data_IF_616177802294
#
_entry.id   IF_616177802294
#
_cell.length_a   1.000
_cell.length_b   1.000
_cell.length_c   1.000
_cell.angle_alpha   90.00
_cell.angle_beta   90.00
_cell.angle_gamma   90.00
#
_symmetry.space_group_name_H-M   'P 1'
#
loop_
_entity.id
_entity.type
_entity.pdbx_description
1 polymer ?
#
# COMPACT_ATOMS: atom_id res chain seq x y z
N UNK A 1 -32.06 -27.86 27.34
CA UNK A 1 -31.67 -26.34 27.20
C UNK A 1 -31.34 -25.93 26.23
N UNK A 2 -32.06 -25.29 24.97
CA UNK A 2 -31.55 -24.67 24.21
C UNK A 2 -30.40 -23.37 24.35
N UNK A 3 -29.14 -23.36 24.66
CA UNK A 3 -28.23 -22.01 24.93
C UNK A 3 -28.62 -20.96 23.57
N UNK A 4 -29.86 -19.88 24.60
CA UNK A 4 -29.76 -19.06 23.65
C UNK A 4 -28.37 -18.39 23.20
N UNK A 5 -28.50 -18.21 21.71
CA UNK A 5 -27.32 -17.33 21.73
C UNK A 5 -26.97 -15.97 22.32
N UNK A 6 -26.44 -15.16 22.70
CA UNK A 6 -26.78 -13.95 23.17
C UNK A 6 -27.25 -13.13 21.68
N UNK A 7 -28.01 -12.08 22.23
CA UNK A 7 -28.10 -11.30 20.75
C UNK A 7 -27.57 -10.74 20.92
N UNK A 8 -26.81 -10.20 19.42
CA UNK A 8 -25.68 -9.38 19.39
C UNK A 8 -26.38 -8.21 18.13
N UNK A 9 -25.79 -7.01 18.84
CA UNK A 9 -25.96 -5.49 18.13
C UNK A 9 -24.91 -4.30 17.86
N UNK A 10 -25.54 -4.60 16.23
CA UNK A 10 -24.09 -3.86 15.86
C UNK A 10 -24.32 -2.09 15.83
N UNK A 11 -23.63 -1.86 16.15
CA UNK A 11 -22.99 -0.23 16.16
C UNK A 11 -21.76 0.11 15.57
N UNK A 12 -22.20 1.61 14.96
CA UNK A 12 -21.43 2.09 14.12
C UNK A 12 -20.18 3.38 14.61
N UNK A 13 -19.28 3.78 15.12
CA UNK A 13 -18.56 4.58 15.52
C UNK A 13 -17.69 5.51 14.70
N UNK A 14 -17.68 6.69 13.61
CA UNK A 14 -16.73 7.38 13.23
C UNK A 14 -15.93 7.95 14.06
N UNK A 15 -14.58 7.72 14.15
CA UNK A 15 -13.48 7.74 14.85
C UNK A 15 -13.40 9.16 15.20
N UNK A 16 -13.46 9.89 14.15
CA UNK A 16 -13.10 11.71 14.07
C UNK A 16 -14.60 12.43 15.14
N UNK A 17 -15.87 11.50 14.97
CA UNK A 17 -16.71 12.10 16.16
C UNK A 17 -16.97 11.70 16.93
N UNK A 18 -16.46 10.41 17.29
CA UNK A 18 -16.75 10.03 18.90
C UNK A 18 -15.27 8.97 19.41
N UNK A 19 -14.27 10.14 19.17
CA UNK A 19 -13.20 9.78 20.17
C UNK A 19 -13.02 9.32 21.38
N UNK A 20 -14.35 9.34 22.13
CA UNK A 20 -14.35 8.72 23.37
C UNK A 20 -14.57 7.50 23.51
N UNK A 21 -15.31 7.05 22.13
CA UNK A 21 -15.85 5.87 22.66
C UNK A 21 -14.53 4.74 22.09
N UNK A 22 -13.16 4.98 21.44
CA UNK A 22 -12.47 4.49 21.31
C UNK A 22 -11.79 3.61 22.14
N UNK A 23 -11.55 4.33 23.74
CA UNK A 23 -11.14 3.62 24.72
C UNK A 23 -11.89 2.30 24.73
N UNK A 24 -12.73 1.57 25.27
CA UNK A 24 -13.29 0.10 24.59
C UNK A 24 -12.45 -0.24 23.80
N UNK A 25 -13.08 0.22 22.49
CA UNK A 25 -12.36 -0.67 21.19
C UNK A 25 -10.48 -0.82 21.59
N UNK A 26 -10.06 0.15 22.16
CA UNK A 26 -7.99 -0.03 22.48
C UNK A 26 -8.30 -1.37 23.25
N UNK A 27 -9.02 -1.47 24.26
CA UNK A 27 -8.86 -2.23 25.88
C UNK A 27 -9.25 -3.53 24.59
N UNK A 28 -10.52 -4.18 23.89
CA UNK A 28 -10.82 -4.77 23.20
C UNK A 28 -9.46 -5.45 22.57
N UNK A 29 -8.79 -4.76 21.79
CA UNK A 29 -7.66 -4.69 20.38
C UNK A 29 -6.46 -5.29 21.43
N UNK A 30 -5.80 -4.61 22.61
CA UNK A 30 -5.13 -4.74 23.39
C UNK A 30 -5.25 -6.19 23.89
N UNK A 31 -6.04 -6.86 24.77
CA UNK A 31 -6.41 -7.89 25.00
C UNK A 31 -6.20 -8.31 24.02
N UNK A 32 -6.99 -8.97 22.47
CA UNK A 32 -6.85 -9.87 21.37
C UNK A 32 -5.11 -9.63 20.84
N UNK A 33 -4.23 -8.99 21.44
CA UNK A 33 -2.92 -8.73 21.10
C UNK A 33 -2.44 -8.21 20.05
N UNK A 34 -3.85 -6.83 19.74
CA UNK A 34 -3.47 -6.10 18.46
C UNK A 34 -3.47 -4.72 19.30
N UNK A 35 -2.73 -3.61 17.87
CA UNK A 35 -2.95 -2.34 18.25
C UNK A 35 -3.81 -1.74 17.52
N UNK A 36 -3.75 -0.19 17.08
CA UNK A 36 -4.66 -0.03 16.16
C UNK A 36 -4.34 1.31 15.26
N UNK A 37 -4.62 0.98 13.96
CA UNK A 37 -3.47 1.85 12.99
C UNK A 37 -4.82 3.68 12.96
N UNK A 38 -3.80 4.47 13.31
CA UNK A 38 -4.21 5.98 13.11
C UNK A 38 -5.00 6.37 11.62
N UNK A 39 -4.56 5.57 10.66
CA UNK A 39 -6.41 5.80 9.59
C UNK A 39 -7.58 5.40 9.15
N UNK A 40 -7.90 4.87 10.89
CA UNK A 40 -8.98 4.06 10.82
C UNK A 40 -9.89 5.26 11.13
N UNK A 41 -11.22 5.56 9.73
CA UNK A 41 -12.04 6.27 10.19
C UNK A 41 -13.59 5.46 10.76
N UNK A 42 -13.67 4.75 10.24
CA UNK A 42 -15.02 4.02 11.03
C UNK A 42 -14.53 2.46 11.75
N UNK A 43 -15.28 2.57 12.71
CA UNK A 43 -15.21 1.12 13.66
C UNK A 43 -16.85 0.67 13.42
N UNK A 44 -17.05 -0.75 13.17
CA UNK A 44 -18.51 -1.46 13.36
C UNK A 44 -17.81 -1.91 14.70
N UNK A 45 -18.64 -2.03 15.48
CA UNK A 45 -18.82 -2.81 16.82
C UNK A 45 -19.99 -3.49 16.82
N UNK A 46 -19.06 -4.85 17.85
CA UNK A 46 -20.69 -5.77 17.83
C UNK A 46 -20.23 -5.99 19.84
N UNK A 47 -21.81 -5.55 20.72
CA UNK A 47 -22.27 -5.29 21.46
C UNK A 47 -22.87 -6.92 22.04
N UNK A 48 -22.79 -7.42 23.32
CA UNK A 48 -24.05 -8.01 23.55
C UNK A 48 -24.14 -7.41 25.33
N UNK A 49 -25.30 -7.51 25.16
CA UNK A 49 -25.88 -6.17 25.98
C UNK A 49 -24.86 -4.79 26.13
N UNK A 50 -24.24 -4.74 27.48
CA UNK A 50 -23.51 -3.22 27.40
C UNK A 50 -22.09 -3.89 27.71
N UNK A 51 -21.61 -4.97 27.11
CA UNK A 51 -20.30 -5.65 26.73
C UNK A 51 -19.95 -5.66 25.40
N UNK A 52 -18.76 -4.57 24.98
CA UNK A 52 -17.73 -5.02 23.68
C UNK A 52 -17.56 -6.29 23.42
N UNK A 53 -18.22 -6.85 22.62
CA UNK A 53 -17.49 -8.24 22.45
C UNK A 53 -16.91 -8.59 20.80
N UNK A 54 -16.66 -7.55 20.15
CA UNK A 54 -16.00 -7.48 18.67
C UNK A 54 -16.02 -6.03 18.10
N UNK A 55 -15.04 -5.98 17.07
CA UNK A 55 -15.17 -4.52 16.11
C UNK A 55 -14.27 -4.88 15.34
N UNK A 56 -14.47 -4.23 14.29
CA UNK A 56 -13.44 -4.54 12.97
C UNK A 56 -13.62 -3.18 12.29
N UNK A 57 -12.61 -2.17 11.91
CA UNK A 57 -12.29 -0.75 11.38
C UNK A 57 -11.81 -0.98 9.93
N UNK A 58 -12.43 0.36 9.80
CA UNK A 58 -12.41 0.52 8.16
C UNK A 58 -11.49 2.02 7.80
N UNK A 59 -10.61 1.99 6.86
CA UNK A 59 -9.89 2.75 6.78
C UNK A 59 -9.98 2.75 5.12
N UNK A 60 -10.25 3.88 4.25
CA UNK A 60 -10.57 3.64 3.18
C UNK A 60 -11.19 2.60 2.55
N UNK A 61 -10.78 1.45 1.93
CA UNK A 61 -10.98 0.30 1.36
C UNK A 61 -10.42 -1.27 1.66
N UNK A 62 -10.08 -0.33 2.93
CA UNK A 62 -9.15 -1.68 3.84
C UNK A 62 -9.85 -2.09 5.07
N UNK A 63 -9.86 -3.03 5.26
CA UNK A 63 -10.51 -3.43 6.62
C UNK A 63 -8.87 -4.32 7.42
N UNK A 64 -9.30 -3.28 8.87
CA UNK A 64 -8.49 -3.69 9.91
C UNK A 64 -8.63 -4.03 11.09
N UNK A 65 -7.69 -4.26 12.12
CA UNK A 65 -8.51 -4.43 13.81
C UNK A 65 -9.65 -5.29 13.57
N UNK A 66 -9.50 -6.53 13.13
CA UNK A 66 -11.17 -7.20 13.16
C UNK A 66 -10.60 -8.19 14.65
N UNK A 67 -10.85 -8.06 15.41
CA UNK A 67 -11.13 -8.72 17.21
C UNK A 67 -12.40 -9.52 17.59
N UNK A 68 -12.71 -10.51 18.04
CA UNK A 68 -13.45 -10.98 18.63
C UNK A 68 -13.09 -11.38 19.88
N UNK A 69 -14.15 -11.13 21.75
CA UNK A 69 -14.21 -11.85 22.12
C UNK A 69 -13.58 -12.86 22.55
N UNK A 70 -12.25 -13.57 23.13
CA UNK A 70 -12.18 -15.24 23.29
C UNK A 70 -13.69 -15.86 23.86
N UNK A 71 -14.40 -15.44 24.61
CA UNK A 71 -15.74 -16.46 25.17
C UNK A 71 -16.63 -16.46 23.64
N UNK A 72 -16.39 -15.77 22.93
CA UNK A 72 -17.34 -15.75 21.31
C UNK A 72 -16.76 -16.42 20.32
N UNK A 73 -15.51 -16.77 20.87
CA UNK A 73 -15.00 -17.66 19.51
C UNK A 73 -15.61 -18.81 19.22
N UNK A 74 -16.15 -18.79 17.86
CA UNK A 74 -16.27 -20.31 17.22
C UNK A 74 -18.47 -19.78 16.74
N UNK A 75 -18.96 -19.00 17.47
CA UNK A 75 -20.46 -18.16 16.78
C UNK A 75 -20.44 -17.53 15.69
N UNK A 76 -19.82 -17.30 14.97
CA UNK A 76 -19.51 -17.15 13.64
C UNK A 76 -19.50 -15.30 13.83
N UNK A 77 -19.15 -15.02 14.69
CA UNK A 77 -19.35 -13.40 14.99
C UNK A 77 -17.92 -12.63 13.99
N UNK A 78 -17.18 -13.14 13.93
CA UNK A 78 -15.72 -12.17 12.90
C UNK A 78 -16.39 -12.27 11.56
N UNK A 79 -17.33 -13.37 11.09
CA UNK A 79 -17.64 -13.13 9.42
C UNK A 79 -18.94 -12.09 9.80
N UNK A 80 -19.54 -12.04 10.82
CA UNK A 80 -21.21 -11.02 11.00
C UNK A 80 -20.53 -9.86 10.78
N UNK A 81 -19.27 -9.61 11.69
CA UNK A 81 -18.65 -8.41 11.68
C UNK A 81 -17.73 -7.83 10.11
N UNK A 82 -17.72 -9.08 9.64
CA UNK A 82 -17.27 -9.00 8.23
C UNK A 82 -17.91 -8.15 7.07
N UNK A 83 -19.26 -8.93 7.26
CA UNK A 83 -20.68 -8.71 6.55
C UNK A 83 -20.86 -7.21 6.82
N UNK A 84 -21.05 -6.65 8.09
CA UNK A 84 -21.35 -5.61 8.49
C UNK A 84 -20.19 -4.15 7.78
N UNK A 85 -19.22 -4.30 8.03
CA UNK A 85 -17.85 -3.77 7.33
C UNK A 85 -18.16 -3.47 6.11
N UNK A 86 -18.24 -4.19 5.47
CA UNK A 86 -18.57 -4.52 3.78
C UNK A 86 -19.52 -4.08 3.32
N UNK A 87 -20.90 -3.73 4.33
CA UNK A 87 -21.88 -3.30 3.91
C UNK A 87 -21.88 -1.81 3.99
N UNK A 88 -21.33 -1.25 5.16
CA UNK A 88 -20.94 0.16 5.34
C UNK A 88 -19.75 0.29 3.97
N UNK A 89 -19.06 -0.44 4.22
CA UNK A 89 -17.71 0.00 2.68
C UNK A 89 -18.32 0.49 1.54
N UNK A 90 -19.21 -0.31 1.28
CA UNK A 90 -20.17 -0.39 -0.05
C UNK A 90 -21.08 0.72 -0.56
N UNK A 91 -21.92 1.03 0.74
CA UNK A 91 -22.84 2.64 1.02
C UNK A 91 -21.39 3.53 0.87
N UNK A 92 -20.37 3.47 0.80
CA UNK A 92 -19.23 4.53 1.22
C UNK A 92 -19.03 4.37 -0.96
N UNK A 93 -19.06 3.40 -1.38
CA UNK A 93 -18.55 3.30 -2.96
C UNK A 93 -17.47 2.73 -2.66
N UNK A 94 -16.82 1.84 -1.48
CA UNK A 94 -15.63 0.73 -2.05
C UNK A 94 -16.45 -0.41 -2.14
N UNK A 95 -16.36 -1.29 -3.53
CA UNK A 95 -16.96 -2.55 -3.56
C UNK A 95 -15.95 -3.43 -3.46
N UNK A 96 -14.19 -3.12 -3.35
CA UNK A 96 -13.37 -4.06 -3.78
C UNK A 96 -12.27 -3.57 -2.16
N UNK A 97 -12.43 -4.65 -1.22
CA UNK A 97 -11.72 -4.29 -0.28
C UNK A 97 -10.37 -5.69 0.09
N UNK A 98 -10.11 -4.99 0.70
CA UNK A 98 -8.44 -5.69 1.30
C UNK A 98 -8.05 -5.70 2.86
N UNK A 99 -7.83 -6.89 2.89
CA UNK A 99 -7.00 -7.29 4.73
C UNK A 99 -5.75 -7.56 4.69
N UNK A 100 -4.77 -7.37 5.43
CA UNK A 100 -4.36 -8.09 5.91
C UNK A 100 -4.32 -8.78 7.11
N UNK A 101 -3.50 -9.73 7.16
CA UNK A 101 -3.70 -11.11 8.56
C UNK A 101 -2.38 -11.92 8.74
N UNK A 102 -2.25 -12.65 10.01
CA UNK A 102 -1.53 -13.51 10.20
C UNK A 102 -1.79 -14.65 8.97
N UNK A 103 -0.78 -15.72 8.79
CA UNK A 103 -1.26 -16.81 8.49
C UNK A 103 -2.10 -17.73 9.19
N UNK A 104 -1.95 -18.08 10.23
CA UNK A 104 -2.93 -18.62 11.15
C UNK A 104 -3.96 -18.42 10.97
N UNK A 105 -4.60 -17.19 10.44
CA UNK A 105 -5.90 -16.49 10.56
C UNK A 105 -6.35 -16.84 8.65
N UNK A 106 -6.23 -16.93 7.96
CA UNK A 106 -6.01 -16.99 6.86
C UNK A 106 -7.42 -18.12 6.12
N UNK A 107 -7.31 -19.12 6.79
CA UNK A 107 -8.50 -20.10 6.13
C UNK A 107 -9.81 -19.08 7.02
N UNK A 108 -9.94 -18.56 7.80
CA UNK A 108 -11.09 -18.27 8.57
C UNK A 108 -12.01 -17.06 7.64
N UNK A 109 -10.76 -15.63 6.87
CA UNK A 109 -11.13 -15.04 6.31
C UNK A 109 -11.52 -15.58 4.88
N UNK A 110 -10.87 -16.81 4.40
CA UNK A 110 -11.57 -17.22 3.51
C UNK A 110 -12.80 -17.73 3.24
N UNK A 111 -12.54 -18.19 4.62
CA UNK A 111 -14.46 -18.61 5.10
C UNK A 111 -14.80 -17.56 4.80
N UNK A 112 -14.98 -16.47 4.71
CA UNK A 112 -16.03 -15.09 5.21
C UNK A 112 -15.48 -14.48 3.56
N UNK A 113 -15.40 -14.79 2.30
CA UNK A 113 -15.35 -14.52 1.18
C UNK A 113 -13.91 -13.75 0.80
N UNK A 114 -12.95 -13.82 1.44
CA UNK A 114 -11.70 -12.91 1.21
C UNK A 114 -10.72 -14.00 0.50
N UNK A 115 -9.91 -13.70 -0.46
CA UNK A 115 -8.99 -14.05 -1.27
C UNK A 115 -7.61 -13.96 -1.20
N UNK A 116 -6.75 -15.04 -0.81
CA UNK A 116 -5.23 -14.68 -0.51
C UNK A 116 -4.71 -13.91 -1.79
N UNK A 117 -4.21 -12.86 -1.52
CA UNK A 117 -3.44 -12.23 -3.18
C UNK A 117 -1.99 -12.64 -2.91
N UNK A 118 -1.03 -12.54 -2.20
CA UNK A 118 0.24 -12.33 -1.51
C UNK A 118 0.27 -12.74 0.42
N UNK A 119 2.10 -13.57 0.14
CA UNK A 119 2.58 -14.16 1.20
C UNK A 119 3.34 -13.60 2.25
N UNK A 120 3.70 -12.81 2.65
CA UNK A 120 4.87 -12.73 3.28
C UNK A 120 5.55 -13.75 4.58
N UNK A 121 6.11 -15.02 3.67
CA UNK A 121 6.88 -15.63 4.82
C UNK A 121 4.92 -16.32 6.02
N UNK A 122 5.99 -16.22 7.11
CA UNK A 122 4.78 -16.05 8.16
C UNK A 122 4.70 -15.49 9.26
N UNK A 123 4.86 -13.78 8.45
CA UNK A 123 4.68 -12.91 8.62
C UNK A 123 2.54 -11.99 8.55
N UNK A 124 2.50 -12.32 7.14
CA UNK A 124 1.39 -11.55 6.62
C UNK A 124 0.95 -12.64 5.51
N UNK A 125 -0.41 -12.30 5.32
CA UNK A 125 -1.12 -12.20 4.49
C UNK A 125 -1.84 -11.01 3.69
N UNK A 126 -2.18 -10.25 2.47
CA UNK A 126 -2.36 -9.73 2.05
C UNK A 126 -4.04 -10.38 1.02
N UNK A 127 -5.17 -9.90 1.33
CA UNK A 127 -6.04 -10.72 1.30
C UNK A 127 -6.85 -9.96 0.63
N UNK A 128 -8.12 -10.15 -0.25
CA UNK A 128 -9.60 -9.38 -1.25
C UNK A 128 -10.26 -9.91 -1.19
N UNK A 129 -11.50 -9.39 -1.29
CA UNK A 129 -12.87 -9.56 -1.03
C UNK A 129 -13.88 -10.14 -2.40
N UNK A 130 -12.54 -10.53 -3.56
CA UNK A 130 -13.00 -11.49 -4.59
C UNK A 130 -12.10 -11.83 -5.36
N UNK A 131 -12.68 -13.04 -5.89
CA UNK A 131 -11.53 -13.93 -6.83
C UNK A 131 -10.98 -13.40 -7.70
N UNK A 132 -11.21 -12.65 -8.36
CA UNK A 132 -10.70 -11.87 -9.56
C UNK A 132 -9.88 -10.66 -9.79
N UNK A 133 -9.91 -9.73 -8.38
CA UNK A 133 -9.64 -8.53 -8.53
C UNK A 133 -8.19 -8.47 -8.94
N UNK A 134 -6.96 -9.27 -8.76
CA UNK A 134 -5.65 -9.06 -8.99
C UNK A 134 -5.80 -9.51 -10.63
N UNK A 135 -6.36 -10.82 -11.04
CA UNK A 135 -6.68 -10.84 -12.38
C UNK A 135 -7.25 -9.82 -13.42
N UNK A 136 -8.18 -9.12 -12.79
CA UNK A 136 -8.60 -8.33 -13.70
C UNK A 136 -7.82 -7.19 -13.93
N UNK A 137 -6.83 -7.02 -12.63
CA UNK A 137 -5.78 -5.73 -12.80
C UNK A 137 -4.69 -5.61 -13.79
N UNK A 138 -3.75 -7.60 -13.77
CA UNK A 138 -3.10 -8.34 -14.72
C UNK A 138 -3.71 -8.19 -15.76
N UNK A 139 -5.17 -7.81 -16.35
CA UNK A 139 -5.87 -8.36 -17.42
C UNK A 139 -5.13 -6.60 -18.35
N UNK A 140 -5.51 -5.84 -17.60
CA UNK A 140 -5.73 -4.32 -17.81
C UNK A 140 -4.22 -3.78 -18.36
N UNK A 141 -3.04 -4.56 -17.69
CA UNK A 141 -1.78 -3.80 -17.86
C UNK A 141 -1.62 -4.82 -18.76
N UNK A 142 -1.86 -6.26 -19.46
CA UNK A 142 -1.34 -6.67 -20.53
C UNK A 142 -1.96 -6.09 -22.09
N UNK A 143 -2.89 -5.21 -21.99
CA UNK A 143 -3.71 -4.21 -22.80
C UNK A 143 -2.53 -3.24 -23.08
N UNK A 144 -1.62 -2.77 -22.12
CA UNK A 144 -0.61 -1.82 -22.08
C UNK A 144 0.66 -2.36 -22.39
N UNK A 145 0.70 -3.68 -22.21
CA UNK A 145 2.01 -4.77 -23.13
C UNK A 145 2.75 -3.98 -24.18
N UNK A 146 4.37 -3.64 -24.27
CA UNK A 146 4.74 -2.86 -25.53
C UNK A 146 5.21 -4.20 -25.78
N UNK A 147 6.13 -4.02 -27.17
CA UNK A 147 6.80 -4.91 -27.74
C UNK A 147 8.26 -4.67 -27.56
N UNK A 148 9.49 -5.92 -26.70
CA UNK A 148 10.81 -5.30 -26.81
C UNK A 148 11.15 -6.59 -26.49
N UNK A 149 12.55 -6.32 -26.07
CA UNK A 149 13.14 -7.52 -25.51
C UNK A 149 14.13 -6.91 -23.71
N UNK A 150 14.22 -5.72 -23.99
CA UNK A 150 14.20 -5.64 -22.64
C UNK A 150 13.41 -4.32 -22.11
N UNK A 151 12.50 -4.54 -21.13
CA UNK A 151 11.16 -3.81 -20.85
C UNK A 151 11.40 -3.67 -19.44
N UNK A 152 11.60 -2.11 -19.26
CA UNK A 152 11.71 -1.71 -17.76
C UNK A 152 10.63 -1.53 -16.97
N UNK A 153 10.83 -1.32 -15.96
CA UNK A 153 10.24 -0.58 -14.86
C UNK A 153 10.85 -0.16 -13.34
N UNK A 154 10.34 0.92 -13.56
CA UNK A 154 10.46 1.83 -12.03
C UNK A 154 8.97 2.46 -11.52
N UNK A 155 9.16 2.21 -10.01
CA UNK A 155 7.97 2.41 -9.43
C UNK A 155 8.23 3.68 -8.05
N UNK A 156 7.64 4.44 -8.43
CA UNK A 156 8.33 5.79 -7.52
C UNK A 156 6.46 6.24 -6.86
N UNK A 157 7.10 6.87 -5.33
CA UNK A 157 5.97 7.76 -4.88
C UNK A 157 6.14 9.34 -5.40
N UNK A 158 6.98 9.87 -6.08
CA UNK A 158 7.55 10.87 -6.28
C UNK A 158 6.97 12.31 -5.42
N UNK A 159 7.37 12.48 -4.57
CA UNK A 159 6.07 13.40 -3.57
C UNK A 159 6.93 14.97 -2.99
N UNK A 160 7.50 15.86 -3.80
CA UNK A 160 7.31 15.13 -5.51
C UNK A 160 8.26 15.12 -5.94
N UNK A 161 7.66 15.10 -7.74
CA UNK A 161 8.42 14.60 -8.51
C UNK A 161 9.69 15.82 -8.91
N UNK A 162 11.24 15.56 -8.85
CA UNK A 162 12.29 15.98 -8.31
C UNK A 162 13.57 15.77 -9.80
N UNK A 163 14.42 16.15 -9.82
CA UNK A 163 15.20 16.17 -11.35
C UNK A 163 16.16 15.14 -10.95
N UNK A 164 16.30 14.34 -9.09
CA UNK A 164 16.50 13.22 -8.94
C UNK A 164 15.93 12.19 -10.07
N UNK A 165 14.60 11.85 -9.91
CA UNK A 165 13.34 11.03 -10.60
C UNK A 165 13.70 11.46 -11.66
N UNK A 166 13.43 12.73 -12.26
CA UNK A 166 13.06 12.45 -14.22
C UNK A 166 14.82 11.86 -14.05
N UNK A 167 16.16 12.16 -13.55
CA UNK A 167 17.16 11.52 -14.34
C UNK A 167 17.32 9.92 -14.12
N UNK A 168 16.31 9.54 -13.29
CA UNK A 168 16.45 7.75 -13.35
C UNK A 168 15.75 7.60 -14.10
N UNK A 169 14.32 8.16 -14.58
CA UNK A 169 13.98 7.42 -15.81
C UNK A 169 14.89 8.13 -17.00
N UNK A 170 15.21 8.86 -17.34
CA UNK A 170 15.62 9.28 -18.53
C UNK A 170 16.94 7.94 -18.46
N UNK A 171 17.68 7.74 -17.73
CA UNK A 171 18.80 6.73 -17.87
C UNK A 171 18.18 5.40 -18.06
N UNK A 172 17.06 5.14 -17.30
CA UNK A 172 16.31 4.02 -17.08
C UNK A 172 15.52 3.40 -18.96
N UNK A 173 15.62 4.95 -19.39
CA UNK A 173 14.49 4.70 -20.80
C UNK A 173 15.69 4.58 -21.76
N UNK A 174 16.83 4.91 -21.37
CA UNK A 174 17.61 5.31 -22.39
C UNK A 174 18.36 3.48 -22.53
N UNK A 175 18.07 2.89 -21.64
CA UNK A 175 18.73 1.17 -21.02
C UNK A 175 17.59 0.59 -21.67
N UNK A 176 16.22 0.35 -21.95
CA UNK A 176 15.33 -0.83 -22.34
C UNK A 176 14.74 -0.17 -23.78
N UNK A 177 14.12 -1.04 -24.12
CA UNK A 177 13.14 -0.72 -25.28
C UNK A 177 11.64 -0.26 -25.09
N UNK A 178 11.14 -0.50 -23.90
CA UNK A 178 10.15 0.40 -23.05
C UNK A 178 10.54 0.20 -21.59
N UNK A 179 10.19 1.64 -21.04
CA UNK A 179 9.60 1.76 -19.77
C UNK A 179 8.03 1.56 -18.81
N UNK A 180 7.65 1.18 -18.41
CA UNK A 180 6.70 1.28 -17.47
C UNK A 180 7.04 1.94 -16.44
N UNK A 181 6.58 3.34 -16.05
CA UNK A 181 6.50 4.07 -15.00
C UNK A 181 5.46 4.46 -13.81
N UNK A 182 5.32 3.43 -12.93
CA UNK A 182 4.24 3.76 -11.92
C UNK A 182 4.31 4.88 -11.02
N UNK A 183 3.42 5.09 -10.71
CA UNK A 183 3.25 6.28 -9.40
C UNK A 183 2.39 5.68 -8.45
N UNK A 184 3.12 5.82 -7.26
CA UNK A 184 2.17 5.36 -6.13
C UNK A 184 0.90 5.78 -5.88
N UNK A 185 -0.16 5.16 -5.67
CA UNK A 185 -1.27 5.98 -5.30
C UNK A 185 -1.91 5.69 -3.65
N UNK A 186 -1.36 6.81 -3.29
CA UNK A 186 -1.55 7.11 -2.00
C UNK A 186 -1.45 8.40 -2.09
N UNK A 187 -2.60 8.79 -0.97
CA UNK A 187 -3.00 10.23 -0.46
C UNK A 187 -2.36 10.67 0.59
N UNK A 188 -1.51 9.83 1.14
CA UNK A 188 -0.69 10.14 3.22
C UNK A 188 0.18 10.60 2.56
N UNK A 189 0.83 11.25 1.46
CA UNK A 189 1.66 12.10 1.11
C UNK A 189 1.26 13.84 0.80
N UNK A 190 2.84 14.11 1.22
CA UNK A 190 2.29 15.92 1.15
C UNK A 190 1.75 16.54 0.20
N UNK A 191 2.24 16.05 -1.10
CA UNK A 191 1.27 16.17 -2.44
C UNK A 191 0.13 14.90 -2.49
N UNK A 192 -0.99 15.96 -3.03
CA UNK A 192 -2.44 14.88 -3.57
C UNK A 192 -1.41 13.79 -4.45
N UNK A 193 -2.15 12.82 -4.69
CA UNK A 193 -1.68 11.71 -6.22
C UNK A 193 -2.09 12.06 -7.13
N UNK A 194 -3.28 12.86 -7.04
CA UNK A 194 -3.44 13.58 -8.86
C UNK A 194 -2.60 14.79 -9.15
N UNK A 195 -2.12 15.66 -8.51
CA UNK A 195 -1.10 16.25 -8.74
C UNK A 195 0.65 15.85 -8.92
N UNK A 196 0.63 14.45 -8.03
CA UNK A 196 1.81 13.72 -7.88
C UNK A 196 2.41 12.96 -9.57
N UNK A 197 0.96 12.38 -10.21
CA UNK A 197 0.57 12.10 -11.38
C UNK A 197 0.90 12.82 -12.10
N UNK A 198 0.17 14.18 -12.71
CA UNK A 198 0.10 15.20 -13.50
C UNK A 198 1.98 15.75 -13.46
N UNK A 199 2.65 16.00 -12.05
CA UNK A 199 4.11 16.22 -12.32
C UNK A 199 4.98 15.15 -13.28
N UNK A 200 4.59 14.16 -12.71
CA UNK A 200 5.39 13.25 -13.76
C UNK A 200 5.05 13.05 -14.56
N UNK A 201 3.80 12.66 -15.21
CA UNK A 201 3.35 12.96 -16.65
C UNK A 201 4.14 14.15 -17.80
N UNK A 202 3.95 15.27 -17.19
CA UNK A 202 4.61 16.79 -17.77
C UNK A 202 6.13 16.37 -17.75
N UNK A 203 6.64 15.76 -16.71
CA UNK A 203 8.68 15.90 -16.60
C UNK A 203 8.98 14.75 -17.29
N UNK A 204 8.41 13.66 -17.80
CA UNK A 204 8.27 12.45 -18.69
C UNK A 204 7.95 12.78 -19.87
N UNK A 205 7.29 13.65 -20.50
CA UNK A 205 6.43 13.99 -21.82
C UNK A 205 7.13 14.12 -23.36
N UNK A 206 8.80 13.90 -22.50
CA UNK A 206 9.64 14.21 -23.91
C UNK A 206 10.21 13.06 -24.42
N UNK A 207 9.95 11.86 -23.48
CA UNK A 207 10.60 10.40 -23.76
C UNK A 207 9.51 9.66 -24.48
N UNK A 208 10.09 8.95 -25.81
CA UNK A 208 8.62 8.35 -26.55
C UNK A 208 8.62 7.11 -26.18
N UNK A 209 9.36 6.28 -25.47
CA UNK A 209 9.17 4.57 -25.01
C UNK A 209 8.83 4.97 -23.43
N UNK A 210 8.02 5.48 -22.71
CA UNK A 210 7.76 5.70 -21.57
C UNK A 210 6.01 5.45 -21.33
N UNK A 211 5.61 4.60 -20.62
CA UNK A 211 4.36 4.91 -20.46
C UNK A 211 4.70 4.98 -18.46
N UNK A 212 3.32 6.27 -18.41
CA UNK A 212 2.77 6.46 -16.92
C UNK A 212 1.65 5.86 -16.59
N UNK A 213 1.96 4.49 -15.74
CA UNK A 213 0.61 4.35 -15.10
C UNK A 213 0.33 5.06 -13.63
N UNK A 214 -1.19 4.83 -13.48
CA UNK A 214 -1.54 5.08 -12.36
C UNK A 214 -1.34 3.78 -11.36
N UNK A 215 -0.42 4.37 -10.36
CA UNK A 215 -0.68 2.98 -9.32
C UNK A 215 -1.88 2.60 -9.16
N UNK A 216 -2.02 1.42 -8.80
CA UNK A 216 -3.19 0.67 -8.15
C UNK A 216 -3.20 0.31 -6.47
N UNK A 217 -4.04 -0.37 -5.82
CA UNK A 217 -3.95 -0.52 -4.35
C UNK A 217 -3.00 -2.00 -4.22
N UNK A 218 -2.35 -2.73 -5.41
CA UNK A 218 -1.89 -3.90 -5.49
C UNK A 218 0.02 -3.50 -5.34
N UNK A 219 0.09 -1.55 -5.72
CA UNK A 219 1.42 -1.55 -5.67
C UNK A 219 1.41 -0.56 -4.18
N UNK A 220 1.28 -1.56 -3.09
CA UNK A 220 1.39 -1.18 -1.60
C UNK A 220 2.34 -0.11 -1.15
N UNK A 221 1.73 0.78 -0.81
CA UNK A 221 2.54 1.64 0.00
C UNK A 221 3.28 1.31 1.53
N UNK A 222 4.03 1.69 2.10
CA UNK A 222 4.16 1.47 3.33
C UNK A 222 3.46 2.34 4.05
N UNK A 223 3.14 3.77 4.04
CA UNK A 223 2.45 4.73 4.82
C UNK A 223 0.37 3.69 4.92
N UNK A 224 0.18 3.11 3.98
CA UNK A 224 -1.27 2.57 3.78
C UNK A 224 -1.29 1.11 4.49
N UNK A 225 -0.07 0.33 4.65
CA UNK A 225 0.29 -1.15 4.95
C UNK A 225 -0.29 -1.20 6.22
N UNK A 226 -1.20 -1.85 6.72
CA UNK A 226 -2.11 -2.34 7.90
C UNK A 226 -0.66 -2.68 9.01
N UNK A 227 -0.64 -2.34 9.60
CA UNK A 227 0.59 -2.48 10.93
C UNK A 227 0.24 -3.07 12.14
N UNK A 228 -1.32 -2.93 13.00
CA UNK A 228 -1.73 -2.95 14.30
C UNK A 228 -1.95 -4.57 14.14
N UNK A 229 -1.15 -5.41 13.41
CA UNK A 229 -1.25 -6.91 14.27
C UNK A 229 0.17 -7.65 14.42
N UNK A 230 1.19 -6.87 13.57
CA UNK A 230 2.48 -6.56 14.03
C UNK A 230 3.37 -5.82 15.10
N UNK A 231 3.66 -6.46 16.08
CA UNK A 231 4.21 -6.03 17.17
C UNK A 231 5.83 -5.29 17.16
N UNK A 232 6.68 -5.69 15.98
CA UNK A 232 7.61 -5.18 15.57
C UNK A 232 8.18 -4.29 14.39
N UNK A 233 8.64 -3.01 14.55
CA UNK A 233 8.46 -2.47 13.43
C UNK A 233 9.53 -2.85 12.22
N UNK A 234 10.11 -3.85 12.16
CA UNK A 234 11.09 -4.43 11.62
C UNK A 234 10.27 -5.73 10.78
N UNK A 235 9.74 -6.60 11.27
CA UNK A 235 8.34 -7.19 10.82
C UNK A 235 7.62 -6.53 10.23
N UNK A 236 7.09 -5.26 10.52
CA UNK A 236 5.88 -4.58 9.72
C UNK A 236 6.82 -4.48 8.42
N UNK A 237 7.82 -3.32 8.45
CA UNK A 237 8.51 -3.47 6.91
C UNK A 237 9.31 -4.21 6.09
N UNK A 238 9.51 -5.59 7.19
CA UNK A 238 9.48 -6.94 5.98
C UNK A 238 8.43 -7.15 5.46
N UNK A 239 7.09 -7.27 6.04
CA UNK A 239 5.94 -7.92 5.20
C UNK A 239 5.34 -6.97 4.45
N UNK A 240 5.32 -5.44 4.49
CA UNK A 240 5.52 -4.92 3.23
C UNK A 240 6.14 -4.84 2.16
N UNK A 241 7.35 -5.04 2.55
CA UNK A 241 8.55 -4.78 1.27
C UNK A 241 7.85 -6.46 0.51
N UNK A 242 7.97 -7.19 1.47
CA UNK A 242 7.77 -8.69 0.74
C UNK A 242 6.93 -9.13 -0.26
N UNK A 243 5.50 -8.42 0.34
CA UNK A 243 4.41 -8.40 -0.17
C UNK A 243 4.07 -7.50 -1.17
N UNK A 244 4.80 -6.24 -1.46
CA UNK A 244 4.75 -6.10 -2.34
C UNK A 244 5.33 -6.08 -3.38
N UNK A 245 6.81 -6.61 -3.09
CA UNK A 245 7.44 -7.22 -4.26
C UNK A 245 7.26 -8.52 -5.08
N UNK A 246 6.55 -9.19 -4.09
CA UNK A 246 5.70 -10.82 -4.60
C UNK A 246 4.87 -10.44 -5.89
N UNK A 247 3.82 -9.21 -4.87
CA UNK A 247 3.08 -8.77 -6.00
C UNK A 247 3.88 -8.41 -7.35
N UNK A 248 4.40 -7.46 -7.47
CA UNK A 248 5.29 -7.31 -8.88
C UNK A 248 5.35 -8.59 -9.49
N UNK A 249 6.36 -9.27 -9.16
CA UNK A 249 7.31 -10.33 -9.45
C UNK A 249 5.87 -11.27 -10.24
N UNK A 250 5.14 -11.54 -9.44
CA UNK A 250 3.78 -12.70 -9.53
C UNK A 250 3.20 -12.26 -10.91
N UNK A 251 2.52 -10.59 -10.57
CA UNK A 251 1.57 -11.00 -11.26
C UNK A 251 1.89 -9.46 -12.10
N UNK A 252 2.33 -8.18 -11.78
CA UNK A 252 2.53 -6.51 -12.65
C UNK A 252 3.62 -7.18 -13.51
N UNK A 253 4.43 -7.87 -13.22
CA UNK A 253 6.12 -7.89 -13.97
C UNK A 253 5.88 -9.00 -15.48
N UNK A 254 5.06 -10.27 -14.75
CA UNK A 254 4.65 -10.83 -16.57
C UNK A 254 3.42 -10.49 -16.81
N UNK A 255 2.59 -9.60 -16.85
CA UNK A 255 1.25 -9.01 -17.43
C UNK A 255 1.70 -8.07 -18.56
N UNK A 256 2.81 -7.35 -18.08
CA UNK A 256 3.81 -6.54 -18.98
C UNK A 256 4.87 -6.94 -19.89
N UNK A 257 5.26 -8.00 -19.26
CA UNK A 257 6.90 -8.82 -20.24
C UNK A 257 8.06 -7.97 -19.75
N UNK A 258 7.59 -7.05 -18.30
CA UNK A 258 9.16 -6.44 -17.58
C UNK A 258 10.02 -7.45 -17.33
N UNK A 259 11.74 -7.28 -17.57
CA UNK A 259 12.70 -7.98 -17.88
C UNK A 259 13.18 -7.30 -16.53
N UNK A 260 13.50 -5.88 -16.46
CA UNK A 260 14.76 -4.85 -15.69
C UNK A 260 13.38 -3.96 -14.62
N UNK A 261 14.05 -4.19 -13.82
CA UNK A 261 13.30 -3.69 -12.06
C UNK A 261 14.63 -1.77 -12.18
N UNK A 262 14.12 -0.73 -12.22
CA UNK A 262 15.25 0.11 -12.33
C UNK A 262 15.26 1.00 -10.38
N UNK A 263 15.94 1.01 -9.85
CA UNK A 263 15.77 1.66 -8.62
C UNK A 263 16.67 2.68 -8.41
N UNK A 264 17.13 3.70 -7.58
CA UNK A 264 17.80 4.95 -7.07
C UNK A 264 18.35 4.10 -5.91
N UNK A 265 20.11 4.46 -6.04
CA UNK A 265 20.44 3.73 -4.80
C UNK A 265 20.20 4.72 -3.51
N UNK A 266 20.07 4.12 -2.20
CA UNK A 266 19.48 5.22 -1.17
C UNK A 266 20.24 5.30 0.03
N UNK A 267 21.28 6.01 -0.11
CA UNK A 267 22.36 6.14 0.93
C UNK A 267 21.68 6.53 1.89
N UNK A 268 20.48 7.39 2.78
CA UNK A 268 20.37 8.15 3.40
C UNK A 268 18.97 7.36 4.39
N UNK A 269 17.89 6.49 3.19
CA UNK A 269 16.89 6.24 4.18
C UNK A 269 17.16 4.40 4.56
N UNK A 270 17.37 4.07 5.66
CA UNK A 270 17.52 2.90 5.64
C UNK A 270 16.28 2.04 4.89
N UNK A 271 14.93 2.49 5.76
CA UNK A 271 13.65 1.76 5.12
C UNK A 271 13.79 1.20 3.70
N UNK A 272 14.33 2.88 2.68
CA UNK A 272 13.97 2.19 1.35
C UNK A 272 15.61 1.43 0.95
N UNK A 273 16.45 1.48 1.63
CA UNK A 273 17.40 0.68 1.07
C UNK A 273 17.37 -0.90 1.78
N UNK A 274 16.31 -0.89 3.02
CA UNK A 274 16.24 -2.41 3.21
C UNK A 274 15.08 -2.55 1.98
N UNK A 275 14.30 -2.06 2.00
CA UNK A 275 13.39 -2.39 0.05
C UNK A 275 13.78 -2.58 -0.57
N UNK A 276 15.07 -2.23 -1.16
CA UNK A 276 15.61 -2.37 -1.95
C UNK A 276 16.57 -3.45 -2.43
N UNK A 277 16.83 -4.33 -1.24
CA UNK A 277 17.64 -5.19 -0.56
C UNK A 277 16.37 -6.60 -0.73
N UNK A 278 15.05 -6.23 -0.59
CA UNK A 278 14.28 -7.16 -0.48
C UNK A 278 13.94 -7.52 -2.07
N UNK A 279 13.82 -5.85 -3.21
CA UNK A 279 13.67 -6.22 -4.71
C UNK A 279 15.02 -7.38 -5.26
N UNK A 280 16.59 -7.26 -4.62
CA UNK A 280 17.36 -8.13 -5.26
C UNK A 280 17.04 -9.43 -4.67
N UNK A 281 16.91 -9.75 -3.39
CA UNK A 281 16.88 -11.13 -2.65
C UNK A 281 15.62 -11.77 -3.31
N UNK A 282 14.21 -11.05 -3.89
CA UNK A 282 13.10 -11.97 -4.16
C UNK A 282 13.44 -11.58 -5.70
N UNK A 283 13.41 -10.60 -6.39
CA UNK A 283 13.95 -10.82 -8.05
C UNK A 283 14.95 -11.38 -8.76
N UNK A 284 15.59 -11.82 -8.11
CA UNK A 284 17.02 -12.38 -8.88
C UNK A 284 17.01 -13.10 -9.96
N UNK A 285 15.80 -14.39 -9.96
CA UNK A 285 15.66 -14.84 -10.80
C UNK A 285 14.72 -15.08 -11.74
N UNK A 286 14.19 -13.39 -11.82
CA UNK A 286 12.96 -13.68 -12.45
C UNK A 286 13.16 -12.08 -13.20
N UNK A 287 13.98 -11.36 -12.77
CA UNK A 287 14.07 -10.05 -12.93
C UNK A 287 14.96 -9.04 -12.70
N UNK A 288 15.61 -8.56 -13.87
CA UNK A 288 17.12 -7.80 -13.43
C UNK A 288 17.21 -6.56 -12.67
N UNK A 289 17.54 -6.28 -11.37
CA UNK A 289 17.48 -5.36 -10.39
C UNK A 289 18.26 -4.22 -10.94
N UNK A 290 18.26 -3.19 -11.72
CA UNK A 290 19.13 -2.18 -12.09
C UNK A 290 19.28 -1.38 -10.79
N UNK A 291 20.43 -1.12 -10.30
CA UNK A 291 20.63 0.17 -9.45
C UNK A 291 21.13 1.23 -10.10
N UNK A 292 20.50 2.57 -9.98
CA UNK A 292 21.08 3.91 -10.61
C UNK A 292 21.66 4.95 -9.53
N UNK A 293 23.35 5.43 -9.75
CA UNK A 293 23.01 5.99 -8.63
C UNK A 293 22.43 7.54 -8.97
N UNK A 294 22.39 8.32 -7.78
CA UNK A 294 21.51 9.74 -7.73
C UNK A 294 22.63 10.74 -8.02
N UNK A 295 21.61 11.52 -8.54
CA UNK A 295 22.70 12.74 -9.38
C UNK A 295 22.81 13.49 -7.99
N UNK A 296 23.66 14.36 -7.86
CA UNK A 296 24.01 15.71 -7.16
C UNK A 296 23.80 16.62 -8.11
N UNK A 297 22.75 17.94 -6.65
CA UNK A 297 22.84 19.19 -7.38
C UNK A 297 23.63 20.05 -5.96
N UNK A 298 24.50 21.00 -5.83
CA UNK A 298 25.44 21.59 -5.24
C UNK A 298 25.93 20.64 -4.27
N UNK A 299 26.53 19.79 -4.73
CA UNK A 299 27.13 18.72 -3.70
C UNK A 299 26.59 17.52 -2.59
N UNK A 300 25.02 17.96 -3.19
CA UNK A 300 24.64 17.01 -2.28
C UNK A 300 23.33 16.29 -3.31
N UNK A 301 22.32 14.91 -2.85
CA UNK A 301 21.77 14.29 -3.56
C UNK A 301 20.26 14.58 -3.46
N UNK A 302 19.68 15.05 -4.86
CA UNK A 302 18.45 15.75 -4.57
C UNK A 302 17.59 14.50 -4.36
N UNK A 303 16.69 15.35 -3.31
CA UNK A 303 15.89 14.24 -2.66
C UNK A 303 14.35 14.95 -2.56
N UNK A 304 13.15 14.42 -2.52
CA UNK A 304 11.81 15.02 -2.33
C UNK A 304 11.78 15.58 -0.87
N UNK A 305 12.28 14.99 0.23
CA UNK A 305 12.23 15.14 1.38
C UNK A 305 13.30 16.71 1.85
N UNK A 306 13.73 17.12 0.95
CA UNK A 306 14.63 18.29 0.93
C UNK A 306 13.83 19.71 0.27
N UNK A 307 13.23 19.36 -1.08
CA UNK A 307 11.90 19.93 -1.59
C UNK A 307 10.80 20.68 -0.52
N UNK A 308 10.27 19.41 -0.02
CA UNK A 308 9.57 19.24 1.29
C UNK A 308 9.79 20.62 2.64
N UNK A 309 11.05 19.79 2.92
CA UNK A 309 11.80 21.02 3.36
C UNK A 309 12.25 22.49 3.49
N UNK A 310 12.36 23.13 2.30
CA UNK A 310 12.36 24.32 1.04
C UNK A 310 10.90 25.03 1.54
N UNK A 311 10.04 23.73 1.11
CA UNK A 311 8.79 25.05 0.84
C UNK A 311 8.34 24.98 2.19
N UNK A 312 8.36 24.29 2.89
CA UNK A 312 8.23 24.77 4.49
C UNK A 312 8.96 25.98 5.02
N UNK A 313 10.38 26.56 4.13
CA UNK A 313 10.77 27.36 4.93
C UNK A 313 10.58 28.72 3.57
N UNK A 314 9.73 28.50 2.37
CA UNK A 314 9.34 29.45 1.27
C UNK A 314 10.59 29.51 0.70
N UNK A 315 11.96 28.80 0.40
CA UNK A 315 13.07 28.62 -0.30
C UNK A 315 12.97 28.53 -1.35
N UNK A 316 12.23 28.81 -2.41
CA UNK A 316 11.23 29.10 -4.11
C UNK A 316 12.67 29.06 -4.53
N UNK A 317 13.37 30.01 -4.79
CA UNK A 317 15.01 29.81 -5.45
C UNK A 317 15.66 28.43 -5.30
N UNK A 318 15.89 28.00 -4.26
CA UNK A 318 16.78 26.76 -3.90
C UNK A 318 15.43 25.76 -4.61
N UNK A 319 14.66 25.67 -4.48
CA UNK A 319 13.42 24.36 -5.16
C UNK A 319 13.42 24.21 -6.33
N UNK A 320 13.42 25.71 -7.28
CA UNK A 320 13.98 25.63 -8.66
C UNK A 320 15.21 24.80 -9.25
N UNK A 321 16.42 24.94 -8.73
CA UNK A 321 17.66 23.79 -8.81
C UNK A 321 17.43 22.51 -8.27
N UNK A 322 16.45 22.24 -7.90
CA UNK A 322 16.46 20.60 -7.57
C UNK A 322 14.75 20.26 -8.19
N UNK A 323 14.03 20.68 -9.04
CA UNK A 323 13.06 20.35 -9.73
C UNK A 323 12.75 20.56 -10.86
N UNK A 324 11.93 19.72 -11.67
CA UNK A 324 11.79 20.35 -13.32
C UNK A 324 10.75 21.44 -13.18
N UNK A 325 10.55 21.92 -14.57
CA UNK A 325 9.29 22.85 -14.13
C UNK A 325 8.14 22.54 -14.33
N UNK A 326 7.95 21.40 -14.68
CA UNK A 326 6.47 20.49 -15.02
C UNK A 326 6.23 20.51 -13.35
N UNK A 327 7.45 20.53 -12.20
CA UNK A 327 6.69 20.44 -10.79
C UNK A 327 7.03 21.68 -9.75
N UNK A 328 8.03 22.89 -10.62
CA UNK A 328 7.48 24.24 -9.86
C UNK A 328 6.34 24.83 -10.11
N UNK A 329 5.83 24.52 -11.13
CA UNK A 329 4.59 25.62 -12.07
C UNK A 329 3.44 25.32 -11.18
#
# INVERSE_FOLDING_TARGET
MMDSQPAIDFRFTEVAQHPERLSRIRYLLTDSGLGMDNDITLFVEAWSGRQLVGCAGLAANVIKCVAVDEQLRGVNLSARLLAEVENVALARGHFHLFLCTRPCNEERFSRSGFWPVARSGNNAVLMENTPQGITRYCRSLRGERRPGKDIGAIVMNANPFTLGHRHLVEQAAARCDWLHLFVVREDASFFPFAARLEMVRAGVAHLANVSVHEGSQYIISRATFPAYFLKESGKVQQAWSEIDVLIFRDYIAPSLGITHRFIGSEPFCDITRQYNQTLHDLLVTHIEVVEMPRIKATGNAISASEVRRLLKTQQFSRIREIVPDSTFA
#
